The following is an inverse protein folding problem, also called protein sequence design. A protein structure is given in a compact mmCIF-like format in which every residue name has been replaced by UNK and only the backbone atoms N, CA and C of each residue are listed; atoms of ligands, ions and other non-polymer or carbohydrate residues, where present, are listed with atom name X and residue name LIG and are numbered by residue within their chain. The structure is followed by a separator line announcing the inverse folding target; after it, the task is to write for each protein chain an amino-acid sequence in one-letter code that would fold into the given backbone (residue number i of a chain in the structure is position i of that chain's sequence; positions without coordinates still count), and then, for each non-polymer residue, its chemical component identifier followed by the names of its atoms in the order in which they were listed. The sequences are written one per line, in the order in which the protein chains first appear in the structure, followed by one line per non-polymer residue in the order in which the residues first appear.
data_IF_805446795677
#
_entry.id   IF_805446795677
#
_cell.length_a   1.000
_cell.length_b   1.000
_cell.length_c   1.000
_cell.angle_alpha   90.00
_cell.angle_beta   90.00
_cell.angle_gamma   90.00
#
_symmetry.space_group_name_H-M   'P 1'
#
loop_
_entity.id
_entity.type
_entity.pdbx_description
1 polymer ?
#
# COMPACT_ATOMS: atom_id res chain seq x y z
N UNK A 1 -24.01 -0.93 10.91
CA UNK A 1 -23.74 0.54 10.72
C UNK A 1 -22.29 0.20 12.14
N UNK A 2 -22.80 0.07 13.32
CA UNK A 2 -21.56 0.73 14.15
C UNK A 2 -20.24 -0.69 14.12
N UNK A 3 -20.49 -1.54 13.56
CA UNK A 3 -19.44 -2.57 13.53
C UNK A 3 -18.64 -2.27 12.71
N UNK A 4 -19.04 -1.50 11.62
CA UNK A 4 -18.25 -0.90 10.08
C UNK A 4 -17.25 -0.03 10.76
N UNK A 5 -17.85 0.90 11.39
CA UNK A 5 -17.15 2.23 12.65
C UNK A 5 -16.67 1.64 13.38
N UNK A 6 -16.35 1.11 13.96
CA UNK A 6 -15.52 -0.53 15.47
C UNK A 6 -14.53 -0.82 14.37
N UNK A 7 -15.16 -1.00 13.18
CA UNK A 7 -13.82 -2.25 12.55
C UNK A 7 -12.52 -1.21 12.42
N UNK A 8 -13.50 0.48 11.45
CA UNK A 8 -12.52 1.17 11.04
C UNK A 8 -11.46 2.23 12.17
N UNK A 9 -11.79 1.74 13.65
CA UNK A 9 -11.59 2.63 14.40
C UNK A 9 -10.37 1.50 14.90
N UNK A 10 -10.29 0.31 14.60
CA UNK A 10 -9.70 -0.99 15.46
C UNK A 10 -8.54 -0.63 13.88
N UNK A 11 -9.02 -0.59 13.31
CA UNK A 11 -7.64 -0.49 11.82
C UNK A 11 -6.59 0.85 11.66
N UNK A 12 -7.19 1.60 11.61
CA UNK A 12 -6.69 3.34 12.46
C UNK A 12 -6.20 3.33 13.89
N UNK A 13 -6.18 2.77 14.83
CA UNK A 13 -5.80 2.36 16.11
C UNK A 13 -4.38 1.21 15.74
N UNK A 14 -4.41 0.15 14.86
CA UNK A 14 -3.93 -0.91 14.55
C UNK A 14 -2.60 -0.15 13.60
N UNK A 15 -2.60 0.88 12.57
CA UNK A 15 -1.93 1.46 11.94
C UNK A 15 -1.37 2.40 12.53
N UNK A 16 -1.90 3.25 13.30
CA UNK A 16 -1.07 4.84 14.12
C UNK A 16 -0.61 4.18 15.29
N UNK A 17 -0.87 3.53 16.60
CA UNK A 17 0.07 3.46 17.49
C UNK A 17 1.19 3.13 17.09
N UNK A 18 1.64 1.99 15.85
CA UNK A 18 3.45 1.28 15.68
C UNK A 18 4.10 2.53 14.64
N UNK A 19 3.40 3.40 13.82
CA UNK A 19 4.04 4.55 13.50
C UNK A 19 4.54 5.78 14.70
N UNK A 20 3.56 5.72 15.17
CA UNK A 20 3.66 6.97 16.94
C UNK A 20 5.06 6.23 17.67
N UNK A 21 4.99 5.13 18.11
CA UNK A 21 6.05 4.13 18.76
C UNK A 21 7.78 4.26 17.51
N UNK A 22 7.67 4.34 16.09
CA UNK A 22 8.62 4.24 15.54
C UNK A 22 9.44 5.94 15.56
N UNK A 23 7.96 6.76 15.18
CA UNK A 23 7.97 8.19 15.35
C UNK A 23 8.89 8.62 16.65
N UNK A 24 8.85 7.61 17.37
CA UNK A 24 9.19 8.30 19.16
C UNK A 24 10.62 7.76 19.06
N UNK A 25 10.95 6.73 18.64
CA UNK A 25 12.11 6.01 18.55
C UNK A 25 13.25 7.05 17.93
N UNK A 26 12.96 7.20 16.70
CA UNK A 26 13.31 7.64 15.33
C UNK A 26 13.61 9.55 15.53
N UNK A 27 12.66 10.07 16.44
CA UNK A 27 12.74 11.46 16.07
C UNK A 27 12.45 12.44 17.65
N UNK A 28 11.86 11.44 18.47
CA UNK A 28 11.45 11.97 19.90
C UNK A 28 10.25 12.25 19.79
N UNK A 29 9.16 12.64 18.06
CA UNK A 29 8.28 13.36 18.04
C UNK A 29 7.18 12.13 18.33
N UNK A 30 6.64 12.06 19.22
CA UNK A 30 4.91 10.99 18.45
C UNK A 30 4.25 11.26 17.91
N UNK A 31 4.12 12.20 16.82
CA UNK A 31 3.03 12.82 16.07
C UNK A 31 4.29 12.05 14.43
N UNK A 32 3.50 10.94 13.66
CA UNK A 32 4.50 10.53 12.78
C UNK A 32 4.96 11.75 11.73
N UNK A 33 3.62 12.52 11.19
CA UNK A 33 3.82 13.46 10.62
C UNK A 33 4.70 14.75 11.11
N UNK A 34 4.83 15.48 12.04
CA UNK A 34 5.97 15.49 12.52
C UNK A 34 7.53 15.62 12.64
N UNK A 35 7.14 14.36 12.60
CA UNK A 35 8.69 13.70 13.44
C UNK A 35 9.30 13.29 11.90
N UNK A 36 8.72 13.21 10.67
CA UNK A 36 9.12 13.66 8.89
C UNK A 36 9.48 14.46 8.84
N UNK A 37 9.63 15.47 9.32
CA UNK A 37 9.86 17.04 9.56
C UNK A 37 11.00 17.18 10.87
N UNK A 38 11.05 16.40 11.15
CA UNK A 38 11.85 16.56 12.79
C UNK A 38 13.39 16.20 12.70
N UNK A 39 14.10 16.72 13.56
CA UNK A 39 15.46 15.60 13.74
C UNK A 39 15.73 14.40 14.27
N UNK A 40 16.56 13.70 13.68
CA UNK A 40 16.51 12.49 13.63
C UNK A 40 17.17 12.51 15.24
N UNK A 41 16.86 11.76 16.26
CA UNK A 41 17.40 11.71 17.76
C UNK A 41 18.70 11.02 17.49
N UNK A 42 19.15 10.29 17.17
CA UNK A 42 20.70 9.88 17.04
C UNK A 42 21.55 10.89 16.89
N UNK A 43 21.43 11.55 15.33
CA UNK A 43 22.67 12.36 14.89
C UNK A 43 22.32 14.46 15.15
N UNK A 44 21.07 13.97 15.59
CA UNK A 44 20.17 15.86 15.86
C UNK A 44 20.75 16.24 13.97
N UNK A 45 20.06 15.50 13.09
CA UNK A 45 20.45 16.61 11.39
C UNK A 45 18.72 15.78 11.35
N UNK A 46 18.29 16.77 10.47
CA UNK A 46 17.25 16.36 9.98
C UNK A 46 16.97 14.74 9.30
N UNK A 47 16.20 14.36 9.50
CA UNK A 47 15.52 12.64 9.22
C UNK A 47 15.30 12.45 7.56
N UNK A 48 14.84 13.78 6.73
CA UNK A 48 14.54 13.68 5.20
C UNK A 48 16.22 13.55 4.89
N UNK A 49 17.02 14.57 5.27
CA UNK A 49 18.57 15.03 4.70
C UNK A 49 19.21 13.27 5.32
N UNK A 50 19.06 12.57 6.56
CA UNK A 50 20.00 11.52 7.01
C UNK A 50 19.41 10.45 5.53
N UNK A 51 18.13 10.33 5.57
CA UNK A 51 17.55 8.99 4.65
C UNK A 51 18.09 9.41 2.92
N UNK A 52 18.37 10.72 2.81
CA UNK A 52 18.75 11.30 1.15
C UNK A 52 20.02 10.60 1.50
N UNK A 53 21.01 10.90 2.27
CA UNK A 53 22.06 10.73 2.03
C UNK A 53 22.49 8.83 2.18
N UNK A 54 21.87 8.04 3.21
CA UNK A 54 21.77 6.75 2.84
C UNK A 54 21.67 6.01 1.98
N UNK A 55 20.37 6.85 1.63
CA UNK A 55 19.43 6.28 -0.43
C UNK A 55 20.47 6.33 -0.86
N UNK A 56 21.17 7.42 -1.44
CA UNK A 56 21.75 7.97 -2.42
C UNK A 56 23.06 7.34 -2.23
N UNK A 57 23.57 7.05 -1.21
CA UNK A 57 25.12 6.22 -0.90
C UNK A 57 24.88 4.93 -0.99
N UNK A 58 23.38 4.06 -0.86
CA UNK A 58 23.56 2.65 -1.61
C UNK A 58 23.06 3.10 -2.96
N UNK A 59 22.75 3.79 -3.51
CA UNK A 59 22.59 4.29 -5.27
C UNK A 59 21.91 4.33 -5.76
N UNK A 60 20.44 4.16 -4.78
CA UNK A 60 19.37 4.56 -4.85
C UNK A 60 18.85 5.99 -5.49
N UNK A 61 17.59 6.20 -6.07
CA UNK A 61 17.27 7.79 -6.12
C UNK A 61 16.70 8.23 -4.69
N UNK A 62 17.20 9.61 -4.43
CA UNK A 62 17.13 10.89 -2.80
C UNK A 62 15.37 10.59 -3.00
N UNK A 63 15.00 9.92 -1.60
CA UNK A 63 13.90 9.90 -1.50
C UNK A 63 12.86 11.06 -1.30
N UNK A 64 13.33 12.38 -1.20
CA UNK A 64 12.60 13.83 -1.77
C UNK A 64 12.99 14.20 -3.19
N UNK A 65 13.48 13.25 -3.93
CA UNK A 65 13.87 14.08 -5.27
C UNK A 65 12.70 14.15 -5.98
N UNK A 66 11.93 15.21 -7.12
CA UNK A 66 11.16 15.40 -7.39
C UNK A 66 11.22 14.49 -8.93
N UNK A 67 9.73 13.91 -8.98
CA UNK A 67 9.41 12.99 -10.42
C UNK A 67 9.54 14.01 -11.29
N UNK A 68 10.50 13.19 -12.08
CA UNK A 68 10.74 14.05 -13.41
C UNK A 68 10.13 14.41 -14.19
N UNK A 69 8.88 14.54 -14.04
CA UNK A 69 7.68 15.59 -14.95
C UNK A 69 6.81 16.21 -13.61
N UNK A 70 6.16 17.04 -13.20
CA UNK A 70 5.13 17.62 -12.60
C UNK A 70 3.86 17.15 -12.74
N UNK A 71 3.90 17.97 -13.85
CA UNK A 71 2.89 17.11 -15.01
C UNK A 71 2.11 16.28 -14.73
N UNK A 72 2.61 15.24 -15.03
CA UNK A 72 2.63 13.37 -14.61
C UNK A 72 2.05 13.23 -13.51
N UNK A 73 2.66 13.91 -12.45
CA UNK A 73 2.66 13.29 -11.19
C UNK A 73 0.86 14.47 -10.47
N UNK A 74 0.88 15.46 -10.83
CA UNK A 74 -0.47 15.72 -11.19
C UNK A 74 -1.30 15.19 -11.64
N UNK A 75 -1.35 14.45 -12.77
CA UNK A 75 -2.22 14.12 -13.82
C UNK A 75 -2.36 12.56 -13.01
N UNK A 76 -1.40 11.84 -12.65
CA UNK A 76 -1.45 10.58 -11.93
C UNK A 76 -1.89 10.45 -10.37
N UNK A 77 -2.16 11.34 -9.89
CA UNK A 77 -2.61 12.20 -8.60
C UNK A 77 -4.05 12.31 -8.48
N UNK A 78 -4.59 13.11 -9.66
CA UNK A 78 -6.24 13.41 -10.64
C UNK A 78 -6.51 12.36 -10.58
N UNK A 79 -5.88 11.46 -11.57
CA UNK A 79 -6.39 9.79 -12.25
C UNK A 79 -6.89 8.99 -10.74
N UNK A 80 -6.14 8.77 -9.63
CA UNK A 80 -6.15 8.23 -8.79
C UNK A 80 -7.59 8.82 -8.00
N UNK A 81 -7.55 9.92 -7.44
CA UNK A 81 -8.65 10.49 -6.96
C UNK A 81 -9.86 10.60 -8.02
N UNK A 82 -9.72 10.68 -9.08
CA UNK A 82 -11.19 10.44 -10.01
C UNK A 82 -11.62 9.11 -10.13
N UNK A 83 -10.84 8.45 -10.11
CA UNK A 83 -11.17 6.74 -10.50
C UNK A 83 -11.77 6.41 -8.96
N UNK A 84 -10.80 6.06 -8.00
CA UNK A 84 -11.66 6.66 -6.56
C UNK A 84 -13.63 6.96 -6.69
N UNK A 85 -13.81 7.95 -7.05
CA UNK A 85 -14.86 8.74 -6.94
C UNK A 85 -15.86 8.17 -8.07
N UNK A 86 -15.09 7.41 -9.11
CA UNK A 86 -15.85 6.89 -9.90
C UNK A 86 -16.36 5.61 -9.66
N UNK A 87 -16.22 4.96 -8.64
CA UNK A 87 -16.75 3.51 -7.69
C UNK A 87 -17.60 3.59 -6.88
N UNK A 88 -19.48 2.64 -7.59
CA UNK A 88 -20.33 3.08 -6.74
C UNK A 88 -20.67 2.07 -5.62
N UNK A 89 -19.16 1.75 -5.14
CA UNK A 89 -19.65 0.92 -3.96
C UNK A 89 -19.46 2.20 -2.52
N UNK A 90 -18.83 3.48 -2.81
CA UNK A 90 -18.76 4.35 -1.89
C UNK A 90 -20.08 5.00 -1.99
N UNK A 91 -20.83 5.59 -3.03
CA UNK A 91 -21.97 6.08 -3.13
C UNK A 91 -23.37 5.37 -2.58
N UNK A 92 -23.52 4.03 -2.91
CA UNK A 92 -24.43 2.85 -2.46
C UNK A 92 -24.33 3.59 -0.93
N UNK A 93 -23.18 3.21 -0.01
CA UNK A 93 -23.32 3.43 1.26
C UNK A 93 -24.11 4.77 1.71
N UNK A 94 -24.21 6.18 1.22
CA UNK A 94 -24.61 7.11 1.37
C UNK A 94 -26.31 6.91 1.56
N UNK A 95 -26.80 6.25 0.47
CA UNK A 95 -28.37 6.06 0.36
C UNK A 95 -29.03 5.17 1.59
N UNK A 96 -27.73 4.54 2.65
CA UNK A 96 -28.37 3.69 3.77
C UNK A 96 -28.72 4.72 4.91
N UNK A 97 -28.50 5.95 4.57
CA UNK A 97 -28.80 6.86 6.01
C UNK A 97 -29.94 7.48 5.83
N UNK A 98 -30.79 8.06 6.82
CA UNK A 98 -32.06 8.47 6.82
C UNK A 98 -32.36 10.13 6.45
N UNK A 99 -31.21 10.61 6.83
CA UNK A 99 -30.96 12.21 6.87
C UNK A 99 -30.10 12.77 6.31
N UNK A 100 -30.10 13.54 4.97
CA UNK A 100 -29.01 14.10 4.06
C UNK A 100 -27.82 14.71 4.94
N UNK A 101 -28.17 15.48 6.51
CA UNK A 101 -27.30 16.49 7.10
C UNK A 101 -27.08 14.83 8.01
N UNK A 102 -27.04 13.79 8.14
CA UNK A 102 -26.61 12.88 8.85
C UNK A 102 -24.92 11.91 7.57
N UNK A 103 -25.36 12.16 6.15
CA UNK A 103 -24.50 11.85 5.23
C UNK A 103 -23.77 12.59 5.56
N UNK A 104 -23.88 13.65 5.51
CA UNK A 104 -22.58 15.25 5.37
C UNK A 104 -21.53 14.74 6.33
N UNK A 105 -22.47 14.76 7.33
CA UNK A 105 -21.36 14.64 8.84
C UNK A 105 -20.63 13.28 9.01
N UNK A 106 -21.11 12.13 8.17
CA UNK A 106 -20.45 10.74 8.20
C UNK A 106 -19.40 11.03 7.04
N UNK A 107 -19.74 11.52 5.77
CA UNK A 107 -18.43 12.03 4.75
C UNK A 107 -17.10 12.82 5.51
N UNK A 108 -17.68 13.94 6.50
CA UNK A 108 -16.71 14.61 7.30
C UNK A 108 -15.97 14.05 7.83
N UNK A 109 -16.34 13.11 8.96
CA UNK A 109 -16.18 12.26 10.02
C UNK A 109 -14.63 10.87 9.03
N UNK A 110 -15.47 10.57 7.76
CA UNK A 110 -14.54 9.73 7.07
C UNK A 110 -12.89 10.59 6.42
N UNK A 111 -13.74 11.84 6.11
CA UNK A 111 -12.35 12.87 5.67
C UNK A 111 -11.23 12.82 6.47
N UNK A 112 -12.15 12.80 7.85
CA UNK A 112 -11.04 12.86 9.38
C UNK A 112 -9.56 11.29 8.63
N UNK A 113 -10.74 10.51 8.98
CA UNK A 113 -9.74 9.03 9.44
C UNK A 113 -9.07 9.18 7.94
N UNK A 114 -9.31 9.47 7.14
CA UNK A 114 -8.46 9.54 5.62
C UNK A 114 -6.96 10.00 5.82
N UNK A 115 -7.40 11.63 5.95
CA UNK A 115 -6.29 12.33 6.37
C UNK A 115 -5.08 11.86 7.49
N UNK A 116 -6.20 11.38 9.00
CA UNK A 116 -4.83 10.91 8.92
C UNK A 116 -4.18 9.66 8.86
N UNK A 117 -4.53 8.81 7.80
CA UNK A 117 -3.81 7.45 7.23
C UNK A 117 -2.59 8.53 6.53
N UNK A 118 -3.27 8.97 6.27
CA UNK A 118 -2.35 9.72 4.70
C UNK A 118 -1.46 10.42 4.75
N UNK A 119 -1.78 11.61 6.39
CA UNK A 119 -0.59 12.19 7.11
C UNK A 119 0.60 10.91 7.50
N UNK A 120 0.15 9.98 7.83
CA UNK A 120 1.11 8.81 8.41
C UNK A 120 1.54 8.12 7.81
N UNK A 121 1.38 8.23 6.52
CA UNK A 121 1.93 7.04 5.40
C UNK A 121 2.69 7.40 4.48
N UNK A 122 3.40 8.21 4.63
CA UNK A 122 4.93 8.75 4.05
C UNK A 122 5.88 8.87 4.85
N UNK A 123 5.34 8.93 6.51
CA UNK A 123 6.46 8.99 7.52
C UNK A 123 6.71 7.74 7.88
N UNK A 124 5.66 6.87 7.61
CA UNK A 124 5.89 5.30 8.26
C UNK A 124 6.74 4.60 6.91
N UNK A 125 6.47 5.17 5.46
CA UNK A 125 7.41 4.63 4.44
C UNK A 125 8.95 5.10 4.41
N UNK A 126 8.77 6.38 4.85
CA UNK A 126 10.41 6.95 5.07
C UNK A 126 11.06 6.43 6.16
N UNK A 127 10.99 6.32 7.34
CA UNK A 127 11.27 5.85 8.48
C UNK A 127 11.49 4.35 8.08
N UNK A 128 10.13 3.46 7.47
CA UNK A 128 10.92 2.10 7.95
C UNK A 128 12.08 1.79 6.66
N UNK A 129 12.43 2.78 5.64
CA UNK A 129 13.72 2.89 4.54
C UNK A 129 14.69 3.16 5.09
N UNK A 130 14.78 3.95 6.27
CA UNK A 130 15.79 4.61 7.02
C UNK A 130 16.17 3.00 7.68
N UNK A 131 15.54 2.61 8.73
CA UNK A 131 15.11 1.63 9.65
C UNK A 131 16.33 -0.16 8.97
N UNK A 132 15.52 0.43 7.91
CA UNK A 132 16.03 -1.09 7.07
C UNK A 132 17.54 -0.47 6.56
N UNK A 133 17.44 0.23 6.50
CA UNK A 133 19.24 0.46 5.73
C UNK A 133 20.15 0.55 6.83
N UNK A 134 20.16 1.03 7.91
CA UNK A 134 20.59 0.91 9.52
C UNK A 134 20.40 -0.27 10.12
N UNK A 135 20.00 -1.14 9.72
CA UNK A 135 19.83 -1.89 10.02
C UNK A 135 20.79 -3.63 9.13
N UNK A 136 20.63 -3.03 7.86
CA UNK A 136 21.64 -3.42 6.96
C UNK A 136 23.12 -2.90 6.94
N UNK A 137 23.32 -1.18 7.28
CA UNK A 137 24.47 -1.41 7.04
C UNK A 137 24.17 -0.71 8.64
N UNK A 138 25.07 -1.37 9.53
CA UNK A 138 24.95 -0.79 11.38
C UNK A 138 25.93 -0.08 11.34
N UNK A 139 26.76 0.32 10.87
CA UNK A 139 28.03 1.38 11.04
C UNK A 139 28.13 2.53 9.97
N UNK A 140 26.82 2.55 9.33
CA UNK A 140 26.73 3.75 8.47
C UNK A 140 27.28 2.72 7.02
N UNK A 141 27.26 3.54 5.92
CA UNK A 141 27.10 3.06 4.07
C UNK A 141 28.47 3.04 4.29
N UNK A 142 29.65 3.99 5.02
CA UNK A 142 30.50 3.90 5.01
C UNK A 142 31.47 2.09 5.45
N UNK A 143 30.60 1.79 6.27
CA UNK A 143 31.33 0.84 7.29
C UNK A 143 30.78 -0.62 6.61
N UNK A 144 30.74 -2.01 7.82
CA UNK A 144 30.47 -3.05 6.94
C UNK A 144 29.24 -3.25 7.23
N UNK A 145 29.00 -4.28 5.95
CA UNK A 145 27.45 -4.65 6.05
C UNK A 145 27.10 -6.01 7.25
N UNK A 146 25.47 -5.88 7.51
CA UNK A 146 25.49 -6.87 8.64
C UNK A 146 25.97 -8.06 8.20
N UNK A 147 26.50 -9.09 9.70
CA UNK A 147 27.09 -10.05 9.31
C UNK A 147 25.97 -10.93 9.60
N UNK A 148 26.48 -12.21 9.14
CA UNK A 148 25.45 -13.76 9.13
C UNK A 148 25.25 -14.45 10.15
N UNK A 149 26.76 -14.05 11.20
CA UNK A 149 26.86 -14.24 12.64
C UNK A 149 25.98 -13.23 13.54
N UNK A 150 25.60 -11.76 13.29
CA UNK A 150 25.04 -11.09 13.78
C UNK A 150 23.58 -11.26 13.41
N UNK A 151 23.30 -11.93 12.42
CA UNK A 151 21.93 -11.98 11.77
C UNK A 151 21.21 -13.49 13.09
N UNK A 152 21.93 -14.02 13.27
CA UNK A 152 22.00 -15.44 14.32
C UNK A 152 21.87 -15.28 15.25
N UNK A 153 22.77 -14.40 16.20
CA UNK A 153 23.17 -13.75 17.37
C UNK A 153 22.24 -12.68 18.03
N UNK A 154 21.72 -11.73 17.35
CA UNK A 154 21.16 -10.88 17.53
C UNK A 154 19.67 -10.64 17.39
N UNK A 155 19.24 -10.59 18.67
CA UNK A 155 17.29 -10.66 18.48
C UNK A 155 17.01 -9.55 17.51
N UNK A 156 18.04 -8.52 17.37
CA UNK A 156 17.30 -7.84 16.44
C UNK A 156 16.74 -8.23 15.23
N UNK A 157 17.93 -8.78 14.76
CA UNK A 157 17.87 -9.52 13.02
C UNK A 157 16.71 -10.77 13.41
N UNK A 158 15.58 -10.90 14.32
CA UNK A 158 14.98 -12.58 14.44
C UNK A 158 13.77 -11.53 12.84
N UNK A 159 13.65 -10.61 12.81
CA UNK A 159 12.70 -10.46 11.64
C UNK A 159 13.20 -10.77 10.19
N UNK A 160 14.32 -10.87 9.90
CA UNK A 160 14.57 -11.51 8.51
C UNK A 160 14.38 -13.12 8.82
N UNK A 161 14.83 -13.91 9.80
CA UNK A 161 14.25 -15.18 9.96
C UNK A 161 12.96 -14.91 10.09
N UNK A 162 12.20 -14.94 10.88
CA UNK A 162 10.48 -14.71 10.51
C UNK A 162 10.11 -14.22 8.94
N UNK A 163 10.74 -13.60 8.22
CA UNK A 163 10.16 -12.97 6.84
C UNK A 163 10.73 -14.24 5.44
N UNK A 164 11.58 -14.68 6.02
CA UNK A 164 12.06 -15.70 5.16
C UNK A 164 11.43 -16.40 4.58
N UNK A 165 11.08 -17.13 6.20
CA UNK A 165 10.04 -18.36 6.20
C UNK A 165 8.22 -18.26 5.05
N UNK A 166 8.14 -17.32 5.01
CA UNK A 166 6.90 -16.50 4.71
C UNK A 166 7.68 -16.61 2.66
N UNK A 167 8.88 -17.15 2.60
CA UNK A 167 9.45 -16.65 1.08
C UNK A 167 8.77 -15.68 0.36
N UNK A 168 8.88 -14.22 1.40
CA UNK A 168 8.55 -12.96 1.00
C UNK A 168 9.79 -11.80 0.96
N UNK A 169 11.26 -12.54 2.22
CA UNK A 169 12.50 -12.33 1.83
C UNK A 169 13.65 -13.51 1.82
N UNK A 170 14.29 -12.46 1.26
CA UNK A 170 15.56 -13.91 0.53
C UNK A 170 16.38 -13.57 0.63
N UNK A 171 18.29 -13.59 1.27
CA UNK A 171 19.17 -13.41 1.19
C UNK A 171 20.10 -14.45 0.99
N UNK A 172 21.23 -14.37 0.50
CA UNK A 172 22.45 -15.22 -0.12
C UNK A 172 23.94 -14.48 -0.38
N UNK A 173 24.64 -15.09 0.62
CA UNK A 173 25.90 -14.43 0.59
C UNK A 173 26.76 -15.36 -0.48
N UNK A 174 26.65 -14.34 -1.52
CA UNK A 174 27.43 -14.12 -2.93
C UNK A 174 28.87 -14.25 -3.32
N UNK A 175 29.65 -13.45 -2.25
CA UNK A 175 31.00 -13.09 -2.07
C UNK A 175 31.69 -14.06 -1.15
N UNK A 176 31.15 -14.83 -0.43
CA UNK A 176 31.46 -15.76 0.74
C UNK A 176 32.08 -14.99 1.78
N UNK A 177 32.00 -13.52 1.76
CA UNK A 177 33.02 -12.79 3.29
C UNK A 177 32.12 -13.07 4.53
N UNK A 178 30.73 -14.03 4.17
CA UNK A 178 29.79 -13.89 5.96
C UNK A 178 29.39 -13.00 6.15
N UNK A 179 28.70 -11.89 5.52
CA UNK A 179 28.29 -10.70 5.21
C UNK A 179 26.92 -10.70 4.23
N UNK A 180 25.96 -9.26 4.67
CA UNK A 180 24.73 -9.30 3.93
C UNK A 180 25.13 -7.88 3.44
N UNK A 181 25.15 -7.48 2.05
CA UNK A 181 25.58 -6.34 1.23
C UNK A 181 23.77 -5.75 0.36
N UNK A 182 23.66 -4.88 0.92
CA UNK A 182 22.37 -4.46 0.37
C UNK A 182 22.49 -2.72 -0.17
N UNK A 183 22.43 -2.72 -1.73
CA UNK A 183 22.61 -1.63 -2.01
C UNK A 183 21.74 -1.76 -3.69
N UNK A 184 21.65 -0.96 -4.44
CA UNK A 184 21.39 -0.76 -5.74
C UNK A 184 22.03 -1.14 -7.23
N UNK A 185 22.33 -3.45 -7.27
CA UNK A 185 23.01 -3.48 -8.02
C UNK A 185 22.39 -3.20 -9.96
N UNK A 186 21.30 -1.99 -9.58
CA UNK A 186 21.41 -1.46 -10.48
C UNK A 186 22.34 -0.46 -11.14
N UNK A 187 22.69 0.66 -10.45
CA UNK A 187 23.45 1.55 -10.67
C UNK A 187 24.91 1.25 -10.91
N UNK A 188 25.55 1.43 -12.12
CA UNK A 188 27.06 1.20 -12.58
C UNK A 188 27.92 1.71 -11.57
N UNK A 189 27.79 2.83 -10.95
CA UNK A 189 28.93 3.63 -9.97
C UNK A 189 28.81 3.24 -8.53
N UNK A 190 27.59 2.92 -7.98
CA UNK A 190 27.52 1.99 -6.82
C UNK A 190 28.08 0.72 -6.94
N UNK A 191 27.86 0.17 -7.90
CA UNK A 191 28.57 -1.51 -7.95
C UNK A 191 29.90 -1.18 -7.82
N UNK A 192 30.48 -0.19 -9.05
CA UNK A 192 32.20 -0.01 -8.75
C UNK A 192 32.81 0.39 -7.01
N UNK A 193 31.72 1.35 -6.58
CA UNK A 193 32.28 1.24 -5.49
C UNK A 193 32.08 0.40 -4.17
N UNK A 194 31.03 -0.67 -4.23
CA UNK A 194 30.68 -1.70 -3.78
C UNK A 194 31.81 -2.74 -3.69
N UNK A 195 32.48 -2.93 -5.15
CA UNK A 195 33.23 -4.21 -5.38
C UNK A 195 34.93 -3.24 -5.11
N UNK A 196 35.11 -2.34 -4.68
CA UNK A 196 36.54 -1.18 -4.46
C UNK A 196 36.07 -1.38 -2.91
N UNK A 197 35.04 -1.64 -2.55
CA UNK A 197 35.31 -1.49 -0.64
C UNK A 197 35.23 -3.39 -0.25
N UNK A 198 35.01 -4.21 -1.46
CA UNK A 198 35.37 -5.65 -1.01
C UNK A 198 34.18 -6.17 -0.94
N UNK A 199 32.68 -5.72 -1.25
CA UNK A 199 31.15 -6.01 -0.80
C UNK A 199 30.90 -6.68 -1.99
N UNK A 200 31.49 -6.90 -3.18
CA UNK A 200 30.84 -7.43 -4.29
C UNK A 200 29.98 -6.55 -5.39
N UNK A 201 29.62 -7.32 -6.41
CA UNK A 201 29.10 -6.78 -7.47
C UNK A 201 28.15 -6.30 -7.73
N UNK A 202 26.92 -7.43 -6.30
CA UNK A 202 25.58 -8.01 -6.87
C UNK A 202 24.95 -7.25 -5.51
N UNK A 203 23.79 -7.22 -5.73
CA UNK A 203 22.80 -6.97 -4.44
C UNK A 203 22.46 -8.57 -3.28
N UNK A 204 23.11 -8.84 -2.51
CA UNK A 204 22.80 -10.07 -1.78
C UNK A 204 21.25 -10.32 -1.05
N UNK A 205 20.66 -9.04 -0.88
CA UNK A 205 19.18 -9.11 -0.56
C UNK A 205 18.46 -9.88 -2.21
N UNK A 206 18.52 -10.76 -2.39
CA UNK A 206 17.84 -11.61 -3.35
C UNK A 206 16.65 -11.48 -3.64
N UNK A 207 16.13 -11.47 -2.74
CA UNK A 207 14.55 -11.30 -2.38
C UNK A 207 13.72 -10.44 -1.39
N UNK A 208 13.60 -8.99 -1.52
CA UNK A 208 12.39 -8.42 -0.84
C UNK A 208 11.51 -7.82 -1.52
N UNK A 209 9.96 -8.34 -1.24
CA UNK A 209 9.03 -7.79 -1.17
C UNK A 209 8.86 -6.52 -0.55
N UNK A 210 8.65 -5.77 -1.50
CA UNK A 210 7.91 -3.89 -1.02
C UNK A 210 6.58 -3.89 -0.39
N UNK A 211 5.85 -4.92 -0.79
CA UNK A 211 4.60 -4.88 0.33
C UNK A 211 5.01 -5.39 1.53
N UNK A 212 5.63 -5.95 1.56
CA UNK A 212 5.82 -6.36 3.71
C UNK A 212 6.51 -5.31 4.64
N UNK A 213 6.94 -3.79 4.15
CA UNK A 213 7.54 -3.49 4.63
C UNK A 213 6.89 -2.71 5.49
N UNK A 214 5.97 -2.04 5.73
CA UNK A 214 4.77 -1.56 6.52
C UNK A 214 4.27 -2.67 7.54
N UNK A 215 3.80 -3.92 7.37
CA UNK A 215 4.04 -5.20 8.40
C UNK A 215 5.54 -5.56 9.15
N UNK A 216 6.43 -5.63 8.16
CA UNK A 216 7.47 -5.75 8.90
C UNK A 216 8.02 -4.70 9.63
N UNK A 217 8.28 -3.45 9.35
CA UNK A 217 8.71 -2.22 10.07
C UNK A 217 8.64 -2.32 11.51
N UNK A 218 7.48 -2.50 12.57
CA UNK A 218 7.19 -2.92 13.81
C UNK A 218 8.51 -3.57 14.23
N UNK A 219 8.64 -4.54 13.95
CA UNK A 219 9.91 -5.80 13.73
C UNK A 219 11.09 -5.89 13.47
N UNK A 220 11.26 -4.56 12.49
CA UNK A 220 12.81 -4.00 12.21
C UNK A 220 12.77 -2.89 12.86
N UNK A 221 11.64 -1.97 13.59
CA UNK A 221 12.16 -1.54 15.06
C UNK A 221 11.67 -1.94 16.30
N UNK A 222 11.74 -2.87 16.59
CA UNK A 222 12.45 -3.68 17.45
C UNK A 222 11.11 -3.43 18.77
N UNK A 223 10.18 -2.98 18.08
CA UNK A 223 8.81 -2.57 19.07
C UNK A 223 8.82 -3.79 19.82
N UNK A 224 7.91 -3.50 21.12
CA UNK A 224 7.39 -4.79 22.07
C UNK A 224 6.12 -5.39 21.30
N UNK A 225 6.15 -6.87 21.17
CA UNK A 225 5.80 -7.75 20.76
C UNK A 225 4.19 -7.56 20.32
N UNK A 226 3.82 -6.95 21.61
CA UNK A 226 2.18 -6.50 21.27
C UNK A 226 1.89 -5.88 20.35
N UNK A 227 2.84 -4.49 20.07
CA UNK A 227 2.68 -3.73 19.37
C UNK A 227 2.83 -4.56 17.40
N UNK A 228 3.75 -5.67 17.95
CA UNK A 228 4.01 -5.99 16.32
C UNK A 228 2.73 -7.19 15.66
N UNK A 229 2.14 -7.82 17.22
CA UNK A 229 0.65 -8.50 17.19
C UNK A 229 -0.49 -7.57 16.93
N UNK A 230 -0.30 -6.08 17.48
CA UNK A 230 -1.22 -5.03 16.68
C UNK A 230 -1.50 -4.81 15.31
N UNK A 231 -0.42 -4.36 14.89
CA UNK A 231 0.32 -4.36 13.26
C UNK A 231 -0.87 -5.89 12.34
N UNK A 232 -0.04 -6.98 12.75
CA UNK A 232 -0.09 -7.80 12.01
C UNK A 232 -1.55 -8.00 11.66
N UNK A 233 -2.14 -7.94 13.09
CA UNK A 233 -4.09 -8.35 13.42
C UNK A 233 -4.64 -7.16 12.69
N UNK A 234 -4.35 -6.05 12.56
CA UNK A 234 -4.45 -4.70 12.05
C UNK A 234 -4.71 -4.55 10.32
N UNK A 235 -3.22 -5.67 9.76
CA UNK A 235 -3.27 -5.67 8.50
C UNK A 235 -4.40 -6.74 8.03
N UNK A 236 -4.36 -7.60 8.24
CA UNK A 236 -5.34 -9.06 8.46
C UNK A 236 -6.74 -8.65 8.46
N UNK A 237 -6.77 -7.86 9.79
CA UNK A 237 -8.11 -7.19 9.60
C UNK A 237 -8.78 -6.31 8.59
N UNK A 238 -8.03 -5.21 7.99
CA UNK A 238 -7.63 -4.61 7.03
C UNK A 238 -7.99 -5.53 5.54
N UNK A 239 -7.57 -6.12 5.43
CA UNK A 239 -7.63 -7.08 3.89
C UNK A 239 -8.73 -7.70 3.72
N UNK A 240 -9.21 -8.34 5.15
CA UNK A 240 -10.31 -9.18 5.29
C UNK A 240 -11.80 -8.15 5.02
N UNK A 241 -11.31 -7.25 5.48
CA UNK A 241 -12.76 -6.21 5.47
C UNK A 241 -12.69 -5.77 3.83
N UNK A 242 -11.80 -5.43 3.41
CA UNK A 242 -11.92 -4.93 1.82
C UNK A 242 -12.29 -6.24 0.87
N UNK A 243 -11.82 -7.62 1.39
CA UNK A 243 -12.28 -8.34 0.39
C UNK A 243 -13.58 -9.02 0.67
N UNK A 244 -13.84 -8.93 1.44
CA UNK A 244 -15.47 -8.88 1.97
C UNK A 244 -16.52 -8.05 1.33
N UNK A 245 -16.09 -6.95 1.46
CA UNK A 245 -16.86 -5.82 0.85
C UNK A 245 -17.02 -5.27 -0.76
N UNK A 246 -15.80 -6.02 -1.38
CA UNK A 246 -15.87 -6.44 -2.46
C UNK A 246 -16.18 -7.33 -3.23
N UNK A 247 -16.20 -8.37 -2.88
CA UNK A 247 -16.83 -10.00 -2.63
C UNK A 247 -18.07 -9.74 -3.15
N UNK A 248 -18.59 -9.04 -2.05
CA UNK A 248 -20.39 -8.64 -1.96
C UNK A 248 -20.81 -7.67 -3.42
N UNK A 249 -19.97 -6.86 -3.67
CA UNK A 249 -20.24 -5.93 -4.46
C UNK A 249 -20.36 -6.66 -6.52
N UNK A 250 -18.56 -7.15 -6.22
CA UNK A 250 -19.13 -8.22 -7.21
C UNK A 250 -20.15 -9.09 -7.41
N UNK A 251 -20.82 -9.54 -6.10
CA UNK A 251 -21.97 -10.58 -5.99
C UNK A 251 -23.14 -9.76 -6.68
N UNK A 252 -23.47 -8.85 -6.11
CA UNK A 252 -24.21 -8.28 -6.52
C UNK A 252 -24.51 -7.39 -8.04
N UNK A 253 -23.72 -6.69 -8.44
CA UNK A 253 -23.39 -6.73 -10.02
C UNK A 253 -23.44 -7.89 -10.98
N UNK A 254 -22.71 -9.15 -10.32
CA UNK A 254 -23.48 -10.26 -11.59
C UNK A 254 -24.67 -10.48 -11.09
N UNK A 255 -25.56 -10.98 -9.76
CA UNK A 255 -26.36 -11.69 -9.63
C UNK A 255 -27.97 -10.49 -9.92
N UNK A 256 -27.48 -9.54 -9.56
CA UNK A 256 -28.70 -8.45 -9.73
C UNK A 256 -28.69 -7.43 -10.82
N UNK A 257 -27.32 -6.69 -10.90
CA UNK A 257 -27.33 -5.69 -12.14
C UNK A 257 -27.18 -6.46 -13.47
N UNK A 258 -26.62 -8.01 -13.85
CA UNK A 258 -26.19 -8.68 -15.29
C UNK A 258 -27.27 -9.55 -15.50
N UNK A 259 -27.57 -10.21 -14.59
CA UNK A 259 -28.51 -11.36 -14.47
C UNK A 259 -30.12 -11.07 -14.59
N UNK A 260 -30.34 -10.68 -13.23
CA UNK A 260 -31.89 -10.23 -13.35
C UNK A 260 -32.34 -8.50 -14.32
N UNK A 261 -31.23 -8.05 -14.34
CA UNK A 261 -31.41 -6.85 -15.18
C UNK A 261 -31.32 -6.53 -16.13
N UNK A 262 -30.89 -7.91 -16.86
CA UNK A 262 -30.77 -7.66 -18.33
C UNK A 262 -30.81 -8.67 -18.59
N UNK A 263 -30.57 -10.16 -18.39
CA UNK A 263 -30.39 -11.78 -19.15
C UNK A 263 -31.55 -12.39 -18.52
N UNK A 264 -31.75 -12.42 -17.46
CA UNK A 264 -32.97 -13.09 -16.66
C UNK A 264 -33.82 -12.40 -15.92
N UNK A 265 -34.73 -11.31 -16.33
CA UNK A 265 -35.70 -10.36 -15.65
C UNK A 265 -36.51 -11.27 -14.40
N UNK A 266 -37.10 -12.92 -15.51
CA UNK A 266 -37.92 -13.00 -14.21
C UNK A 266 -37.28 -14.68 -13.06
N UNK A 267 -36.29 -14.27 -12.70
CA UNK A 267 -35.33 -14.83 -12.28
C UNK A 267 -35.81 -15.19 -10.83
N UNK A 268 -36.20 -15.92 -10.27
CA UNK A 268 -36.45 -16.43 -8.85
C UNK A 268 -35.36 -15.67 -7.67
N UNK A 269 -35.70 -15.48 -6.55
CA UNK A 269 -35.11 -15.19 -4.85
C UNK A 269 -34.06 -16.27 -4.78
N UNK A 270 -34.29 -17.16 -5.12
CA UNK A 270 -33.74 -18.20 -4.95
C UNK A 270 -32.75 -18.40 -5.89
N UNK A 271 -33.08 -18.51 -7.19
CA UNK A 271 -32.09 -18.25 -8.20
C UNK A 271 -31.24 -17.20 -8.12
N UNK A 272 -31.34 -16.28 -8.03
CA UNK A 272 -30.50 -14.77 -7.73
C UNK A 272 -29.71 -15.42 -6.50
N UNK A 273 -29.81 -16.11 -5.44
CA UNK A 273 -29.36 -15.91 -4.42
C UNK A 273 -28.16 -17.09 -4.47
N UNK A 274 -28.43 -17.99 -5.64
CA UNK A 274 -27.70 -18.76 -6.26
C UNK A 274 -26.66 -18.45 -7.10
N UNK A 275 -26.92 -17.29 -7.89
CA UNK A 275 -25.95 -16.90 -8.86
C UNK A 275 -24.87 -15.80 -8.21
N UNK A 276 -25.33 -15.24 -7.33
CA UNK A 276 -24.28 -14.20 -6.16
C UNK A 276 -23.70 -15.58 -5.37
N UNK A 277 -23.76 -16.48 -4.89
CA UNK A 277 -23.14 -17.54 -4.46
C UNK A 277 -21.63 -17.83 -5.26
N UNK A 278 -22.53 -18.30 -6.61
CA UNK A 278 -21.67 -18.56 -7.67
C UNK A 278 -20.46 -17.80 -7.86
N UNK A 279 -21.23 -16.24 -8.36
CA UNK A 279 -20.26 -15.93 -8.51
C UNK A 279 -19.02 -14.85 -7.59
N UNK A 280 -19.57 -15.25 -6.32
CA UNK A 280 -18.54 -15.32 -5.65
C UNK A 280 -17.10 -16.05 -5.25
N UNK A 281 -17.94 -17.36 -5.66
CA UNK A 281 -17.04 -18.31 -5.52
C UNK A 281 -16.16 -18.28 -6.53
N UNK A 282 -16.21 -18.11 -8.02
CA UNK A 282 -15.72 -17.76 -8.88
C UNK A 282 -14.35 -16.52 -8.71
N UNK A 283 -15.33 -15.67 -8.16
CA UNK A 283 -14.26 -14.41 -8.21
C UNK A 283 -13.29 -14.76 -6.63
N UNK A 284 -13.48 -15.35 -5.91
CA UNK A 284 -12.39 -16.03 -4.60
C UNK A 284 -11.55 -16.76 -5.74
N UNK A 285 -11.93 -18.02 -6.77
CA UNK A 285 -10.63 -18.38 -7.40
C UNK A 285 -10.13 -18.28 -8.00
N UNK A 286 -10.26 -17.17 -9.11
CA UNK A 286 -9.79 -16.09 -9.43
C UNK A 286 -8.78 -15.07 -8.95
N UNK A 287 -9.28 -14.52 -7.71
CA UNK A 287 -8.71 -13.59 -6.90
C UNK A 287 -7.58 -14.79 -6.45
N UNK A 288 -7.64 -15.09 -6.08
CA UNK A 288 -6.98 -16.67 -5.05
C UNK A 288 -5.52 -16.64 -6.18
N UNK A 289 -5.96 -17.22 -7.27
CA UNK A 289 -4.78 -17.04 -8.55
C UNK A 289 -3.98 -16.07 -9.02
N UNK A 290 -4.70 -15.22 -8.64
CA UNK A 290 -3.98 -14.21 -9.13
C UNK A 290 -2.95 -13.20 -7.87
N UNK A 291 -3.58 -13.57 -6.89
CA UNK A 291 -2.76 -13.32 -5.49
C UNK A 291 -1.46 -14.84 -5.63
N UNK A 292 -1.54 -15.42 -5.70
CA UNK A 292 -0.42 -16.25 -5.90
C UNK A 292 0.69 -16.21 -6.75
N UNK A 293 0.37 -15.42 -7.88
CA UNK A 293 0.88 -15.21 -9.09
C UNK A 293 0.86 -13.32 -9.29
N UNK A 294 1.02 -12.23 -8.24
CA UNK A 294 0.92 -11.02 -8.65
C UNK A 294 1.60 -10.76 -9.84
N UNK A 295 0.81 -10.13 -10.54
CA UNK A 295 1.08 -9.30 -11.88
C UNK A 295 2.22 -8.23 -11.39
N UNK A 296 2.85 -7.18 -10.64
CA UNK A 296 3.21 -6.74 -10.34
C UNK A 296 3.51 -6.49 -8.42
N UNK A 297 3.74 -5.13 -8.26
CA UNK A 297 3.23 -4.94 -6.59
C UNK A 297 1.96 -4.34 -6.71
N UNK A 298 0.93 -4.49 -5.23
CA UNK A 298 0.00 -4.20 -5.02
C UNK A 298 -0.71 -3.05 -5.30
N UNK A 299 0.18 -2.09 -5.12
CA UNK A 299 0.21 -0.53 -5.48
C UNK A 299 -0.06 -0.49 -7.23
N UNK A 300 0.47 -1.38 -7.43
CA UNK A 300 0.42 -0.61 -9.02
C UNK A 300 -0.71 -1.04 -9.96
N UNK A 301 -1.14 -2.44 -9.30
CA UNK A 301 -1.93 -2.83 -9.72
C UNK A 301 -3.66 -1.94 -9.68
N UNK A 302 -3.53 -2.03 -8.42
CA UNK A 302 -4.42 -0.84 -7.81
C UNK A 302 -4.31 0.77 -9.10
N UNK A 303 -3.17 1.45 -8.70
CA UNK A 303 -3.09 2.50 -9.27
C UNK A 303 -3.93 1.86 -11.33
N UNK A 304 -3.65 0.76 -11.93
CA UNK A 304 -3.90 0.92 -12.84
C UNK A 304 -5.51 0.42 -13.01
N UNK A 305 -6.27 -0.22 -11.90
CA UNK A 305 -7.32 -0.38 -11.83
C UNK A 305 -8.54 1.37 -11.53
N UNK A 306 -7.49 1.79 -11.00
CA UNK A 306 -8.35 3.19 -10.62
C UNK A 306 -8.47 4.27 -12.18
N UNK A 307 -6.78 3.87 -12.70
CA UNK A 307 -6.96 4.49 -13.81
C UNK A 307 -7.85 4.71 -14.80
N UNK A 308 -8.58 3.00 -15.19
CA UNK A 308 -9.51 2.42 -15.98
C UNK A 308 -10.33 3.15 -15.68
N UNK A 309 -10.98 3.25 -14.29
CA UNK A 309 -11.84 3.80 -13.69
C UNK A 309 -12.29 4.85 -14.01
N UNK A 310 -10.90 5.88 -13.92
CA UNK A 310 -11.22 7.53 -13.99
C UNK A 310 -11.07 7.68 -15.74
N UNK A 311 -10.69 6.71 -16.43
CA UNK A 311 -11.35 7.28 -17.75
C UNK A 311 -12.59 6.59 -18.42
N UNK A 312 -12.67 5.44 -17.63
CA UNK A 312 -14.19 4.89 -18.04
C UNK A 312 -15.70 5.30 -17.89
N UNK A 313 -15.51 5.15 -16.20
CA UNK A 313 -17.13 4.95 -15.53
C UNK A 313 -17.25 6.60 -15.36
N UNK A 314 -16.21 7.41 -14.73
CA UNK A 314 -16.17 8.47 -14.13
C UNK A 314 -16.82 9.60 -15.07
N UNK A 315 -16.32 9.88 -16.28
CA UNK A 315 -16.13 11.00 -17.29
C UNK A 315 -17.83 10.21 -17.41
N UNK A 316 -18.39 9.18 -17.88
CA UNK A 316 -20.27 8.58 -18.00
C UNK A 316 -20.46 9.39 -16.64
N UNK A 317 -20.57 8.59 -15.48
CA UNK A 317 -20.96 9.61 -14.36
C UNK A 317 -20.97 11.03 -14.28
N UNK A 318 -19.94 11.79 -14.65
CA UNK A 318 -19.98 13.20 -14.19
C UNK A 318 -20.79 13.76 -15.31
N UNK A 319 -20.75 13.12 -16.64
CA UNK A 319 -21.55 14.14 -17.95
C UNK A 319 -23.27 13.42 -17.65
N UNK A 320 -23.94 12.12 -16.82
CA UNK A 320 -25.28 11.74 -16.67
C UNK A 320 -25.45 12.70 -15.71
N UNK A 321 -24.89 13.30 -14.75
CA UNK A 321 -25.29 14.25 -13.33
C UNK A 321 -25.43 15.75 -13.62
N UNK A 322 -24.14 15.88 -14.51
CA UNK A 322 -24.48 17.34 -14.76
C UNK A 322 -24.60 18.08 -16.05
N UNK A 323 -24.75 16.99 -17.41
CA UNK A 323 -25.34 17.43 -18.61
C UNK A 323 -26.10 16.54 -18.91
N UNK A 324 -27.37 17.27 -19.44
CA UNK A 324 -28.59 17.70 -19.73
C UNK A 324 -28.83 16.73 -21.12
N UNK A 325 -27.38 16.68 -22.18
CA UNK A 325 -27.79 16.57 -23.56
C UNK A 325 -26.62 14.80 -23.82
N UNK A 326 -26.60 14.23 -22.69
CA UNK A 326 -25.37 12.84 -22.59
C UNK A 326 -26.95 11.57 -22.69
N UNK A 327 -26.73 11.15 -23.84
CA UNK A 327 -27.44 9.83 -24.21
C UNK A 327 -26.71 8.81 -23.88
N UNK A 328 -27.70 7.24 -23.28
CA UNK A 328 -26.85 5.97 -23.53
C UNK A 328 -25.71 5.65 -24.49
N UNK A 329 -25.65 6.16 -26.00
CA UNK A 329 -24.43 5.23 -26.74
C UNK A 329 -23.68 6.58 -26.96
N UNK A 330 -23.41 7.62 -26.20
CA UNK A 330 -22.61 8.65 -26.37
C UNK A 330 -21.82 8.24 -24.78
N UNK A 331 -22.29 7.57 -23.89
CA UNK A 331 -21.98 7.22 -22.41
C UNK A 331 -21.13 6.19 -22.97
N UNK A 332 -21.44 5.02 -23.39
CA UNK A 332 -20.93 3.89 -23.73
C UNK A 332 -20.09 3.83 -25.07
N UNK A 333 -19.96 4.93 -25.72
CA UNK A 333 -18.57 5.02 -26.65
C UNK A 333 -17.73 5.84 -25.71
N UNK A 334 -18.18 6.58 -25.14
CA UNK A 334 -17.22 7.31 -24.16
C UNK A 334 -16.17 6.23 -23.00
N UNK A 335 -17.08 5.66 -22.63
CA UNK A 335 -16.47 4.10 -21.94
C UNK A 335 -15.39 3.40 -22.76
N UNK A 336 -15.83 2.80 -24.01
CA UNK A 336 -15.00 2.54 -25.12
C UNK A 336 -13.44 2.70 -25.16
N UNK A 337 -13.92 3.68 -25.53
CA UNK A 337 -12.71 4.84 -25.87
C UNK A 337 -11.91 5.18 -24.70
N UNK A 338 -12.48 5.36 -23.37
CA UNK A 338 -11.66 5.26 -22.31
C UNK A 338 -10.99 4.36 -22.15
N UNK A 339 -11.53 3.00 -22.17
CA UNK A 339 -10.77 2.14 -22.07
C UNK A 339 -9.83 1.06 -22.85
N UNK A 340 -10.36 1.71 -24.36
CA UNK A 340 -9.03 1.27 -25.67
C UNK A 340 -7.95 2.17 -25.53
N UNK A 341 -8.04 3.64 -25.02
CA UNK A 341 -6.80 4.29 -24.98
C UNK A 341 -5.81 3.82 -23.95
N UNK A 342 -6.27 3.57 -23.28
CA UNK A 342 -5.62 3.65 -21.32
C UNK A 342 -4.93 2.43 -21.31
#
# INVERSE_FOLDING_TARGET
TYTQVAQYCVLIIAYTIPAIFISLQLTGNPIPALGLFGDYAATGEPLLQKLDAIVTDLGFNEYTAHHSNTLNMVLFTLSLMIGTAGLPHVIMRFFTVPTVSSARWSAGWTLVFIALLYLTAPAVGAMARLNISEMMWPNGTSGDPVSVEMMDTDVKYDWMATWQKTGLLNWEDKNGDGRIAYFNDKNAETVAQMEAAGWGSQNELTKFNRDILVLANPEIANLPGWVIALVAAGGLAAALSTAAGLLLAISSAVSHDLLKGQFTPNMTEKGELMSARIAMAVAIVVATYLGLNPPGFAAQTVALAFGLAAASIFPALMMGIFSTRVNNAGAVAGMIAGITVT
#
